data_IF_916274616127
#
_entry.id   IF_916274616127
#
_cell.length_a   1.000
_cell.length_b   1.000
_cell.length_c   1.000
_cell.angle_alpha   90.00
_cell.angle_beta   90.00
_cell.angle_gamma   90.00
#
_symmetry.space_group_name_H-M   'P 1'
#
loop_
_entity.id
_entity.type
_entity.pdbx_description
1 polymer ?
#
# COMPACT_ATOMS: atom_id res chain seq x y z
N UNK A 1 -39.35 -75.90 48.43
CA UNK A 1 -39.41 -75.51 47.36
C UNK A 1 -39.99 -74.22 47.12
N UNK A 2 -39.05 -73.11 46.53
CA UNK A 2 -39.29 -71.72 45.94
C UNK A 2 -38.10 -70.84 46.33
N UNK A 3 -37.50 -70.70 45.65
CA UNK A 3 -36.29 -69.57 46.19
C UNK A 3 -36.58 -68.61 45.46
N UNK A 4 -36.31 -67.28 46.71
CA UNK A 4 -36.15 -65.96 46.29
C UNK A 4 -34.96 -65.57 45.48
N UNK A 5 -35.07 -65.32 43.98
CA UNK A 5 -34.14 -64.61 43.32
C UNK A 5 -33.84 -62.96 43.86
N UNK A 6 -32.67 -62.42 44.20
CA UNK A 6 -31.88 -61.50 44.23
C UNK A 6 -31.74 -60.41 43.20
N UNK A 7 -32.50 -59.52 42.69
CA UNK A 7 -32.33 -59.01 41.31
C UNK A 7 -31.35 -57.56 41.57
N UNK A 8 -30.20 -57.74 41.32
CA UNK A 8 -29.01 -56.73 41.69
C UNK A 8 -29.18 -55.59 40.41
N UNK A 9 -29.79 -54.04 40.57
CA UNK A 9 -29.92 -53.14 40.14
C UNK A 9 -28.57 -52.19 40.04
N UNK A 10 -27.91 -52.71 38.93
CA UNK A 10 -26.99 -51.68 38.75
C UNK A 10 -27.06 -50.33 38.10
N UNK A 11 -26.73 -49.14 38.52
CA UNK A 11 -27.07 -48.09 38.93
C UNK A 11 -26.09 -47.28 37.74
N UNK A 12 -25.54 -47.38 36.44
CA UNK A 12 -24.30 -46.69 36.16
C UNK A 12 -24.67 -45.28 35.93
N UNK A 13 -24.10 -45.22 36.52
CA UNK A 13 -23.59 -43.29 36.65
C UNK A 13 -22.45 -42.86 35.40
N UNK A 14 -23.84 -42.49 34.66
CA UNK A 14 -23.28 -41.44 33.22
C UNK A 14 -22.56 -40.70 33.82
N UNK A 15 -21.48 -40.39 34.02
CA UNK A 15 -20.52 -39.17 33.43
C UNK A 15 -21.00 -38.24 32.22
N UNK A 16 -21.47 -37.28 32.51
CA UNK A 16 -21.68 -36.35 31.28
C UNK A 16 -20.73 -35.42 31.40
N UNK A 17 -19.32 -35.68 30.72
CA UNK A 17 -18.47 -35.16 30.30
C UNK A 17 -18.93 -33.28 29.48
N UNK A 18 -19.00 -32.28 30.49
CA UNK A 18 -19.14 -31.14 29.98
C UNK A 18 -17.76 -31.09 28.63
N UNK A 19 -17.78 -31.25 27.29
CA UNK A 19 -17.26 -30.51 26.22
C UNK A 19 -16.66 -29.64 26.50
N UNK A 20 -16.06 -28.74 26.62
CA UNK A 20 -15.97 -27.05 26.63
C UNK A 20 -16.02 -26.99 24.56
N UNK A 21 -16.99 -26.34 23.85
CA UNK A 21 -16.87 -26.18 22.93
C UNK A 21 -16.06 -25.58 22.80
N UNK A 22 -14.87 -25.68 21.82
CA UNK A 22 -13.90 -25.17 21.55
C UNK A 22 -13.77 -23.33 21.08
N UNK A 23 -13.81 -22.69 22.08
CA UNK A 23 -13.90 -21.14 21.71
C UNK A 23 -13.88 -20.76 20.32
N UNK A 24 -14.63 -20.37 19.65
CA UNK A 24 -14.77 -19.81 18.39
C UNK A 24 -13.79 -18.74 18.49
N UNK A 25 -12.48 -19.10 17.50
CA UNK A 25 -11.89 -18.19 17.45
C UNK A 25 -12.25 -16.76 17.15
N UNK A 26 -12.49 -15.55 17.42
CA UNK A 26 -12.75 -14.76 16.76
C UNK A 26 -12.71 -14.12 15.82
N UNK A 27 -13.67 -13.94 14.64
CA UNK A 27 -13.96 -13.84 13.70
C UNK A 27 -12.94 -12.59 12.98
N UNK A 28 -12.24 -12.24 12.31
CA UNK A 28 -11.25 -11.32 12.04
C UNK A 28 -11.87 -10.06 11.62
N UNK A 29 -11.80 -9.00 12.66
CA UNK A 29 -12.96 -7.83 12.75
C UNK A 29 -12.61 -7.26 11.64
N UNK A 30 -13.52 -6.85 10.46
CA UNK A 30 -13.01 -5.46 9.53
C UNK A 30 -13.72 -4.68 9.73
N UNK A 31 -13.05 -3.31 9.54
CA UNK A 31 -12.87 -2.44 9.09
C UNK A 31 -12.80 -1.42 8.48
N UNK A 32 -13.87 -0.93 7.49
CA UNK A 32 -14.17 -0.66 6.14
C UNK A 32 -13.67 0.82 5.68
N UNK A 33 -13.22 1.58 6.95
CA UNK A 33 -12.70 3.13 7.42
C UNK A 33 -10.83 2.53 7.32
N UNK A 34 -11.00 1.72 7.70
CA UNK A 34 -9.16 1.54 7.86
C UNK A 34 -9.02 0.67 6.51
N UNK A 35 -9.89 -0.11 6.48
CA UNK A 35 -9.17 -0.94 4.72
C UNK A 35 -9.28 -0.01 3.88
N UNK A 36 -10.26 0.76 3.64
CA UNK A 36 -10.02 1.92 2.75
C UNK A 36 -9.30 2.81 2.73
N UNK A 37 -8.41 3.53 3.60
CA UNK A 37 -6.94 4.35 4.37
C UNK A 37 -6.04 3.34 3.47
N UNK A 38 -6.09 2.34 4.07
CA UNK A 38 -4.83 1.30 3.24
C UNK A 38 -4.58 1.06 2.02
N UNK A 39 -6.25 1.32 1.42
CA UNK A 39 -5.85 1.04 -0.14
C UNK A 39 -5.76 2.01 -1.06
N UNK A 40 -6.05 3.55 0.21
CA UNK A 40 -5.70 4.88 -0.51
C UNK A 40 -4.24 4.92 -0.49
N UNK A 41 -3.47 4.83 0.74
CA UNK A 41 -2.13 4.80 0.55
C UNK A 41 -1.23 3.91 -0.09
N UNK A 42 -1.81 2.81 -0.65
CA UNK A 42 -1.09 1.91 -1.39
C UNK A 42 -1.63 2.09 -2.59
N UNK A 43 -2.13 3.06 -2.97
CA UNK A 43 -2.79 3.06 -4.49
C UNK A 43 -1.37 4.49 -5.14
N UNK A 44 -1.58 5.73 -3.90
CA UNK A 44 -0.77 6.81 -4.14
C UNK A 44 0.57 6.24 -4.27
N UNK A 45 1.11 5.18 -3.19
CA UNK A 45 2.55 4.42 -3.60
C UNK A 45 2.88 4.08 -4.66
N UNK A 46 1.76 2.95 -5.53
CA UNK A 46 2.00 2.32 -6.83
C UNK A 46 2.09 3.33 -7.72
N UNK A 47 1.15 4.55 -8.02
CA UNK A 47 1.22 5.26 -9.02
C UNK A 47 2.77 6.19 -8.74
N UNK A 48 2.99 6.68 -7.78
CA UNK A 48 4.14 7.60 -7.39
C UNK A 48 5.80 6.69 -8.16
N UNK A 49 5.74 5.38 -7.46
CA UNK A 49 6.80 3.82 -7.52
C UNK A 49 6.84 3.71 -9.23
N UNK A 50 5.64 3.47 -9.75
CA UNK A 50 5.55 3.26 -11.23
C UNK A 50 5.74 4.65 -11.73
N UNK A 51 5.63 5.63 -11.55
CA UNK A 51 6.13 6.84 -12.21
C UNK A 51 7.60 7.15 -11.93
N UNK A 52 7.89 6.73 -10.82
CA UNK A 52 9.60 7.37 -10.54
C UNK A 52 10.11 5.94 -11.16
N UNK A 53 10.00 4.79 -11.38
CA UNK A 53 10.72 4.01 -12.21
C UNK A 53 11.11 3.91 -13.38
N UNK A 54 9.82 4.16 -14.02
CA UNK A 54 9.87 5.00 -15.48
C UNK A 54 11.09 6.44 -15.59
N UNK A 55 10.73 6.75 -14.86
CA UNK A 55 11.69 8.17 -14.57
C UNK A 55 13.58 8.00 -14.48
N UNK A 56 13.72 6.58 -13.35
CA UNK A 56 15.05 6.37 -13.30
C UNK A 56 15.08 5.74 -14.30
N UNK A 57 14.91 4.50 -15.46
CA UNK A 57 15.07 4.14 -16.42
C UNK A 57 15.21 4.72 -17.79
N UNK A 58 14.32 6.28 -17.47
CA UNK A 58 14.53 6.99 -18.80
C UNK A 58 15.76 8.17 -18.12
N UNK A 59 16.20 8.62 -16.99
CA UNK A 59 17.57 9.15 -16.79
C UNK A 59 18.71 8.31 -17.18
N UNK A 60 18.76 7.25 -17.03
CA UNK A 60 19.68 6.27 -17.24
C UNK A 60 19.69 6.09 -18.79
N UNK A 61 19.12 6.28 -19.65
CA UNK A 61 19.08 6.61 -21.51
C UNK A 61 19.75 7.71 -21.73
N UNK A 62 19.60 8.86 -21.43
CA UNK A 62 20.04 10.35 -21.38
C UNK A 62 21.32 10.30 -21.90
N UNK A 63 22.38 9.05 -21.61
CA UNK A 63 24.06 9.54 -21.89
C UNK A 63 24.68 9.62 -20.56
N UNK A 64 24.19 9.50 -19.46
CA UNK A 64 25.29 8.61 -18.54
C UNK A 64 26.47 7.30 -18.78
N UNK A 65 27.64 7.93 -19.02
CA UNK A 65 28.50 7.17 -19.66
C UNK A 65 28.45 5.66 -18.95
N UNK A 66 27.72 4.71 -20.35
CA UNK A 66 27.81 3.64 -19.37
C UNK A 66 28.93 2.87 -18.71
N UNK A 67 30.16 3.38 -18.67
CA UNK A 67 31.35 2.78 -18.03
C UNK A 67 31.61 3.22 -16.63
N UNK A 68 30.72 4.18 -15.97
CA UNK A 68 30.60 4.96 -14.41
C UNK A 68 29.42 3.85 -13.56
N UNK A 69 29.06 3.18 -14.08
CA UNK A 69 27.98 2.55 -13.46
C UNK A 69 28.50 0.93 -12.82
N UNK A 70 29.05 0.87 -11.84
CA UNK A 70 29.40 -0.63 -11.41
C UNK A 70 28.38 -1.26 -10.97
N UNK A 71 27.18 -1.18 -10.56
CA UNK A 71 26.49 -2.29 -10.53
C UNK A 71 25.49 -2.09 -11.50
N UNK A 72 24.22 -2.89 -11.70
CA UNK A 72 23.15 -3.13 -12.39
C UNK A 72 22.23 -2.67 -10.92
N UNK A 73 22.01 -1.63 -11.67
CA UNK A 73 20.69 -1.00 -10.42
C UNK A 73 19.04 -1.17 -10.84
N UNK A 74 18.77 -3.01 -9.81
CA UNK A 74 17.77 -3.92 -10.09
C UNK A 74 16.58 -2.55 -9.70
N UNK A 75 16.07 -2.30 -10.61
CA UNK A 75 15.14 -1.43 -10.40
C UNK A 75 13.68 -2.03 -9.68
N UNK A 76 13.25 -1.64 -8.70
CA UNK A 76 12.74 -2.58 -7.60
C UNK A 76 11.36 -2.46 -7.81
N UNK A 77 10.65 -1.96 -8.56
CA UNK A 77 9.31 -1.05 -9.21
C UNK A 77 9.51 -1.64 -10.57
N UNK A 78 10.06 -1.74 -11.68
CA UNK A 78 9.70 -2.43 -12.55
C UNK A 78 8.43 -3.42 -12.79
N UNK A 79 8.24 -4.30 -12.18
CA UNK A 79 7.77 -5.75 -11.70
C UNK A 79 6.09 -4.64 -12.15
N UNK A 80 6.02 -3.49 -11.47
CA UNK A 80 4.48 -2.88 -11.30
C UNK A 80 4.40 -2.42 -12.40
N UNK A 81 4.97 -2.41 -13.71
CA UNK A 81 4.50 -1.49 -14.81
C UNK A 81 4.65 -2.59 -16.27
N UNK A 82 4.94 -3.85 -16.07
CA UNK A 82 5.24 -4.49 -16.46
C UNK A 82 4.77 -4.78 -18.27
N UNK A 83 3.45 -5.34 -17.42
CA UNK A 83 2.21 -5.48 -18.61
C UNK A 83 2.06 -4.35 -19.16
N UNK A 84 2.23 -2.91 -18.90
CA UNK A 84 1.94 -1.81 -19.89
C UNK A 84 2.74 -1.06 -20.80
N UNK A 85 2.14 -0.60 -22.02
CA UNK A 85 3.05 0.17 -23.24
C UNK A 85 3.53 1.13 -22.26
N UNK A 86 4.76 1.44 -22.61
CA UNK A 86 5.29 2.84 -21.94
C UNK A 86 5.95 3.21 -23.05
N UNK A 87 5.90 4.84 -22.99
CA UNK A 87 6.33 5.61 -24.24
C UNK A 87 7.46 6.83 -23.58
N UNK A 88 7.53 7.39 -24.29
CA UNK A 88 8.50 8.72 -23.93
C UNK A 88 8.08 9.39 -25.13
N UNK A 89 7.45 10.84 -24.74
CA UNK A 89 7.21 11.84 -25.89
C UNK A 89 8.10 13.48 -25.63
N UNK A 90 7.83 14.30 -26.33
CA UNK A 90 7.89 16.03 -25.96
C UNK A 90 8.94 16.00 -25.59
N UNK A 91 10.48 15.89 -26.47
CA UNK A 91 11.92 15.81 -26.29
C UNK A 91 12.24 15.12 -25.34
N UNK A 92 11.43 14.18 -24.64
CA UNK A 92 11.92 13.72 -23.31
C UNK A 92 11.58 14.22 -21.92
N UNK A 93 10.94 14.77 -22.09
CA UNK A 93 10.10 15.35 -21.22
C UNK A 93 8.55 15.19 -20.55
N UNK A 94 8.01 14.13 -21.23
CA UNK A 94 6.52 13.06 -20.98
C UNK A 94 6.99 11.87 -20.58
N UNK A 95 6.47 10.91 -20.17
CA UNK A 95 6.45 9.54 -19.77
C UNK A 95 4.90 9.10 -19.72
N UNK A 96 4.35 8.37 -20.58
CA UNK A 96 3.29 7.53 -20.05
C UNK A 96 3.42 6.68 -20.37
N UNK A 97 2.79 5.54 -19.39
CA UNK A 97 1.98 4.50 -18.98
C UNK A 97 0.52 3.98 -19.40
N UNK A 98 0.97 3.41 -20.21
CA UNK A 98 -0.86 2.67 -21.05
C UNK A 98 -0.77 0.97 -20.28
N UNK A 99 -1.95 0.80 -19.75
CA UNK A 99 -2.46 -0.38 -19.83
C UNK A 99 -3.50 -1.12 -19.90
N UNK A 100 -4.05 0.12 -21.22
CA UNK A 100 -4.96 -0.45 -22.28
C UNK A 100 -6.53 -0.37 -21.58
N UNK A 101 -7.12 -1.74 -21.90
CA UNK A 101 -8.54 -1.74 -21.63
C UNK A 101 -8.47 -2.76 -20.05
N UNK A 102 -6.82 -2.93 -19.81
CA UNK A 102 -6.40 -3.64 -18.83
C UNK A 102 -5.32 -4.48 -18.86
N UNK A 103 -3.84 -4.87 -17.75
CA UNK A 103 -3.70 -6.11 -17.57
C UNK A 103 -3.10 -6.05 -16.41
N UNK A 104 -2.80 -7.62 -15.86
CA UNK A 104 -2.32 -7.56 -14.76
C UNK A 104 -0.31 -7.78 -14.97
N UNK A 105 -0.20 -7.35 -13.36
CA UNK A 105 1.15 -7.13 -13.31
C UNK A 105 1.86 -8.68 -12.89
N UNK A 106 2.89 -8.18 -12.45
CA UNK A 106 3.55 -10.09 -11.79
C UNK A 106 3.28 -10.39 -10.80
N UNK A 107 2.50 -9.76 -9.89
CA UNK A 107 2.10 -10.14 -8.56
C UNK A 107 0.14 -10.13 -8.57
N UNK A 108 0.33 -10.70 -9.85
CA UNK A 108 -1.48 -10.29 -10.15
C UNK A 108 -2.21 -9.10 -9.99
N UNK A 109 -2.07 -7.71 -9.72
CA UNK A 109 -2.64 -6.98 -9.46
C UNK A 109 -3.08 -6.18 -10.89
N UNK A 110 -4.27 -6.00 -11.09
CA UNK A 110 -5.33 -5.17 -12.34
C UNK A 110 -5.21 -4.15 -12.00
N UNK A 111 -4.68 -3.52 -13.59
CA UNK A 111 -4.62 -1.91 -13.92
C UNK A 111 -5.27 -2.14 -15.20
N UNK A 112 -5.63 -0.76 -15.37
CA UNK A 112 -5.75 -0.01 -16.82
C UNK A 112 -5.90 1.12 -16.90
N UNK A 113 -6.28 1.59 -18.10
CA UNK A 113 -6.29 3.12 -17.94
C UNK A 113 -4.81 3.54 -18.51
N UNK A 114 -4.23 4.77 -18.01
CA UNK A 114 -3.29 5.19 -18.26
C UNK A 114 -2.68 6.47 -17.45
N UNK A 115 -1.64 6.41 -17.23
CA UNK A 115 -1.22 7.46 -16.12
C UNK A 115 -0.11 8.24 -17.28
N UNK A 116 0.16 9.40 -17.09
CA UNK A 116 0.94 10.30 -17.99
C UNK A 116 1.80 10.88 -16.66
N UNK A 117 3.03 11.23 -16.94
CA UNK A 117 3.88 11.79 -16.03
C UNK A 117 4.58 13.00 -16.75
N UNK A 118 4.65 14.23 -16.73
CA UNK A 118 5.44 15.50 -16.72
C UNK A 118 6.35 15.85 -15.91
N UNK A 119 7.53 15.72 -16.76
CA UNK A 119 8.84 16.28 -16.12
C UNK A 119 8.86 17.24 -16.61
N UNK A 120 9.12 18.83 -15.17
CA UNK A 120 9.66 19.63 -15.22
C UNK A 120 11.11 20.05 -14.72
N UNK A 121 12.19 19.51 -15.41
CA UNK A 121 13.18 20.05 -15.14
C UNK A 121 13.50 21.32 -14.42
N UNK A 122 14.59 21.14 -13.60
CA UNK A 122 15.37 22.69 -13.29
C UNK A 122 16.63 21.78 -13.79
N UNK A 123 17.66 22.86 -14.18
CA UNK A 123 18.60 22.71 -14.87
C UNK A 123 20.10 22.10 -14.42
N UNK A 124 19.42 21.96 -12.56
CA UNK A 124 20.43 21.17 -11.94
C UNK A 124 20.07 20.69 -10.71
N UNK A 125 18.75 20.02 -10.99
CA UNK A 125 18.26 18.70 -10.54
C UNK A 125 17.00 17.80 -10.96
N UNK A 126 17.94 16.63 -11.15
CA UNK A 126 17.17 15.35 -12.14
C UNK A 126 15.80 15.35 -11.04
N UNK A 127 14.87 15.06 -11.81
CA UNK A 127 13.60 15.16 -11.60
C UNK A 127 12.62 16.07 -10.49
N UNK A 128 12.99 17.48 -10.76
CA UNK A 128 12.56 18.73 -10.58
C UNK A 128 11.34 18.74 -9.76
N UNK A 129 10.65 18.79 -10.78
CA UNK A 129 9.03 18.36 -10.54
C UNK A 129 8.16 17.87 -11.73
N UNK A 130 7.53 16.69 -11.26
CA UNK A 130 6.61 15.71 -11.85
C UNK A 130 5.18 16.33 -11.87
N UNK A 131 4.18 16.21 -12.57
CA UNK A 131 2.80 16.11 -12.47
C UNK A 131 2.26 15.02 -13.32
N UNK A 132 1.51 14.20 -12.64
CA UNK A 132 0.80 13.29 -12.87
C UNK A 132 -0.46 13.63 -13.24
N UNK A 133 -1.17 12.91 -14.39
CA UNK A 133 -2.57 12.97 -14.84
C UNK A 133 -2.66 11.75 -14.90
N UNK A 134 -4.27 10.98 -14.54
CA UNK A 134 -4.35 9.67 -14.88
C UNK A 134 -5.95 9.72 -15.54
N UNK A 135 -6.23 9.06 -16.64
CA UNK A 135 -6.63 9.01 -17.72
C UNK A 135 -7.54 7.45 -17.58
N UNK A 136 -8.53 7.35 -16.60
CA UNK A 136 -9.38 6.35 -16.80
C UNK A 136 -8.20 4.96 -16.12
N UNK A 137 -7.94 5.78 -15.30
CA UNK A 137 -6.97 4.51 -14.41
C UNK A 137 -7.62 3.76 -13.60
N UNK A 138 -7.42 2.89 -13.24
CA UNK A 138 -8.14 1.71 -12.40
C UNK A 138 -6.90 1.13 -11.91
N UNK A 139 -7.31 0.87 -10.70
CA UNK A 139 -6.13 -0.16 -9.35
C UNK A 139 -7.28 -1.10 -9.04
N UNK A 140 -6.86 -2.38 -9.46
CA UNK A 140 -8.46 -3.45 -9.25
C UNK A 140 -9.63 -2.90 -9.88
N UNK A 141 -10.85 -2.53 -9.18
CA UNK A 141 -12.11 -2.05 -9.17
C UNK A 141 -12.22 -0.95 -8.68
N UNK A 142 -10.90 -0.11 -8.28
CA UNK A 142 -11.00 0.92 -7.95
C UNK A 142 -10.84 1.95 -8.96
N UNK A 143 -11.81 2.92 -9.52
CA UNK A 143 -11.34 4.16 -10.38
C UNK A 143 -10.77 5.44 -9.99
N UNK A 144 -9.55 5.48 -10.20
CA UNK A 144 -9.05 6.64 -9.30
C UNK A 144 -8.96 8.19 -10.18
N UNK A 145 -8.97 8.89 -9.80
CA UNK A 145 -9.07 10.45 -10.01
C UNK A 145 -8.10 11.19 -9.09
N UNK A 146 -7.97 12.78 -9.65
CA UNK A 146 -6.51 13.92 -8.64
C UNK A 146 -5.64 13.81 -9.74
N UNK A 147 -5.15 15.15 -9.22
CA UNK A 147 -3.90 15.50 -9.80
C UNK A 147 -2.54 15.37 -9.23
N UNK A 148 -2.02 15.06 -9.22
CA UNK A 148 -0.74 14.27 -8.47
C UNK A 148 0.72 15.32 -8.88
N UNK A 149 1.00 15.22 -8.11
CA UNK A 149 2.68 15.66 -8.13
C UNK A 149 3.75 15.54 -7.65
N UNK A 150 5.12 15.17 -7.93
CA UNK A 150 6.18 14.67 -7.18
C UNK A 150 7.26 15.77 -7.19
N UNK A 151 7.92 16.28 -5.96
CA UNK A 151 9.12 17.42 -6.15
C UNK A 151 10.06 16.80 -5.37
N UNK A 152 10.81 16.93 -6.45
CA UNK A 152 12.62 16.86 -4.81
C UNK A 152 12.66 17.34 -4.66
N UNK A 153 12.59 18.07 -3.68
CA UNK A 153 12.77 18.63 -2.35
C UNK A 153 14.07 19.44 -2.01
N UNK A 154 15.10 18.62 -2.32
CA UNK A 154 16.75 18.82 -1.42
C UNK A 154 17.46 18.47 -2.72
N UNK A 155 19.06 18.57 -2.68
CA UNK A 155 20.04 18.19 -3.33
C UNK A 155 20.01 16.86 -3.25
N UNK A 156 19.50 16.12 -3.99
CA UNK A 156 19.81 14.54 -3.93
C UNK A 156 21.57 13.95 -4.23
N UNK A 157 21.52 13.05 -3.11
CA UNK A 157 23.24 12.53 -2.91
C UNK A 157 23.00 11.09 -3.44
N UNK A 158 24.22 10.75 -3.77
CA UNK A 158 24.33 9.50 -4.25
C UNK A 158 23.71 8.84 -3.42
N UNK A 159 23.31 8.98 -1.95
CA UNK A 159 23.14 7.61 -0.55
C UNK A 159 21.61 8.00 -0.18
N UNK A 160 21.32 9.29 -0.84
CA UNK A 160 19.82 9.68 -0.20
C UNK A 160 19.13 10.69 -1.27
N UNK A 161 17.72 10.19 -1.14
CA UNK A 161 16.40 10.90 -1.58
C UNK A 161 15.65 11.22 -1.50
N UNK A 162 15.33 12.89 -1.39
CA UNK A 162 14.25 13.71 -0.60
C UNK A 162 13.29 13.75 -1.42
N UNK A 163 11.59 13.11 -1.40
CA UNK A 163 10.57 13.58 -3.05
C UNK A 163 9.59 14.22 -1.61
N UNK A 164 8.61 14.87 -2.25
CA UNK A 164 7.48 15.31 -1.92
C UNK A 164 6.50 15.11 -2.84
N UNK A 165 5.46 14.01 -2.36
CA UNK A 165 4.17 14.06 -3.59
C UNK A 165 2.70 14.66 -2.94
N UNK A 166 2.05 15.31 -3.40
CA UNK A 166 0.79 15.43 -3.26
C UNK A 166 -0.35 14.81 -4.25
N UNK A 167 -0.94 14.65 -3.36
CA UNK A 167 -2.51 14.53 -4.46
C UNK A 167 -3.93 15.49 -4.25
N UNK A 168 -4.04 16.58 -5.33
CA UNK A 168 -5.13 17.47 -4.93
C UNK A 168 -6.19 16.72 -5.73
N UNK A 169 -7.58 16.99 -5.06
CA UNK A 169 -8.92 16.50 -5.43
C UNK A 169 -8.76 15.04 -5.83
N UNK A 170 -8.54 14.23 -5.11
CA UNK A 170 -8.20 12.87 -4.92
C UNK A 170 -9.49 11.98 -4.98
N UNK A 171 -10.18 11.23 -5.90
CA UNK A 171 -11.36 10.55 -5.59
C UNK A 171 -10.83 9.10 -5.80
N UNK A 172 -11.26 7.99 -5.21
CA UNK A 172 -11.58 6.70 -4.72
C UNK A 172 -12.91 6.74 -5.57
N UNK A 173 -13.60 5.98 -6.21
CA UNK A 173 -14.72 5.44 -6.90
C UNK A 173 -14.97 3.85 -6.35
N UNK A 174 -15.36 3.49 -5.85
CA UNK A 174 -15.43 2.15 -5.55
C UNK A 174 -16.75 0.85 -6.46
N UNK A 175 -16.74 -0.23 -6.36
CA UNK A 175 -17.85 -1.12 -7.44
C UNK A 175 -19.35 -0.86 -7.12
N UNK A 176 -19.49 -0.17 -5.46
CA UNK A 176 -20.70 0.76 -4.93
C UNK A 176 -20.64 1.35 -5.46
N UNK A 177 -20.25 1.92 -6.13
CA UNK A 177 -20.43 3.63 -6.13
C UNK A 177 -20.15 4.48 -5.55
N UNK A 178 -19.87 4.17 -4.14
CA UNK A 178 -19.28 4.89 -2.86
C UNK A 178 -17.89 5.73 -3.23
N UNK A 179 -17.33 6.42 -3.10
CA UNK A 179 -16.53 7.47 -2.97
C UNK A 179 -15.65 7.97 -1.80
N UNK A 180 -14.32 7.38 -1.94
CA UNK A 180 -13.54 8.30 -0.98
C UNK A 180 -12.62 9.75 -1.26
N UNK A 181 -13.15 10.53 -0.75
CA UNK A 181 -12.23 12.13 -1.71
C UNK A 181 -11.17 12.79 -0.80
N UNK A 182 -10.11 12.86 -1.33
CA UNK A 182 -8.91 12.95 -0.11
C UNK A 182 -7.88 14.48 -0.78
N UNK A 183 -7.50 15.19 -0.18
CA UNK A 183 -6.06 15.57 0.11
C UNK A 183 -4.91 15.29 0.34
N UNK A 184 -3.37 14.67 0.08
CA UNK A 184 -2.52 14.11 0.73
C UNK A 184 -1.00 14.94 0.42
N UNK A 185 -0.39 15.06 1.62
CA UNK A 185 0.98 15.52 1.56
C UNK A 185 1.75 14.13 1.85
N UNK A 186 2.37 13.42 1.04
CA UNK A 186 3.54 12.57 1.48
C UNK A 186 5.27 12.94 1.25
N UNK A 187 5.93 12.78 2.32
CA UNK A 187 7.32 13.19 2.54
C UNK A 187 8.12 11.43 2.42
N UNK A 188 8.46 11.32 1.47
CA UNK A 188 9.23 9.83 1.13
C UNK A 188 10.85 10.37 1.02
N UNK A 189 11.30 9.33 1.96
CA UNK A 189 13.18 9.69 2.01
C UNK A 189 13.36 8.22 1.85
N UNK A 190 14.24 8.13 0.75
CA UNK A 190 14.88 6.91 0.16
C UNK A 190 16.43 6.91 0.97
N UNK A 191 16.79 5.99 2.08
CA UNK A 191 17.69 5.66 2.08
C UNK A 191 19.02 4.73 1.46
N UNK A 192 19.93 5.03 1.06
CA UNK A 192 20.46 3.84 0.39
C UNK A 192 21.70 3.60 1.09
N UNK A 193 22.29 4.19 2.30
CA UNK A 193 23.30 3.84 2.84
C UNK A 193 23.91 2.44 3.44
N UNK A 194 23.18 1.40 3.40
CA UNK A 194 23.09 0.03 4.12
C UNK A 194 22.63 -0.91 3.08
N UNK A 195 22.48 -0.56 1.62
CA UNK A 195 22.29 -1.47 0.54
C UNK A 195 23.11 -1.80 0.08
N UNK A 196 23.05 -3.48 0.62
CA UNK A 196 23.72 -4.10 -0.29
C UNK A 196 22.68 -4.78 -1.43
N UNK A 197 23.23 -4.63 -3.03
CA UNK A 197 22.66 -4.27 -4.25
C UNK A 197 21.30 -4.84 -4.18
N UNK A 198 20.68 -5.65 -3.55
CA UNK A 198 19.00 -6.28 -3.62
C UNK A 198 18.48 -5.93 -2.92
N UNK A 199 18.59 -4.81 -1.51
CA UNK A 199 17.61 -4.57 -0.45
C UNK A 199 17.71 -3.34 -0.43
N UNK A 200 16.54 -2.41 -0.56
CA UNK A 200 16.66 -1.07 -0.34
C UNK A 200 14.90 -1.00 0.61
N UNK A 201 15.26 -0.09 1.58
CA UNK A 201 14.17 1.11 2.63
C UNK A 201 13.67 1.92 2.04
N UNK A 202 12.58 2.71 1.91
CA UNK A 202 12.05 3.63 2.40
C UNK A 202 11.13 3.98 3.52
N UNK A 203 11.48 5.17 3.92
CA UNK A 203 10.26 5.75 4.86
C UNK A 203 9.41 7.22 4.46
N UNK A 204 8.21 7.06 4.09
CA UNK A 204 7.24 8.04 4.47
C UNK A 204 6.36 8.65 5.53
N UNK A 205 6.13 9.77 5.73
CA UNK A 205 5.31 10.46 6.32
C UNK A 205 4.42 10.88 5.68
N UNK A 206 3.39 10.94 6.38
CA UNK A 206 2.50 11.44 5.24
C UNK A 206 1.31 12.59 6.58
N UNK A 207 0.19 13.40 5.42
CA UNK A 207 -0.73 13.75 6.12
C UNK A 207 -1.80 13.48 5.09
N UNK A 208 -3.48 13.56 5.20
CA UNK A 208 -4.83 13.48 4.61
C UNK A 208 -5.58 13.98 5.05
N UNK A 209 -6.51 14.46 4.44
CA UNK A 209 -7.69 14.61 4.96
C UNK A 209 -9.04 14.67 3.94
N UNK A 210 -9.95 14.77 4.09
CA UNK A 210 -10.97 14.76 3.26
C UNK A 210 -12.62 14.02 3.67
N UNK A 211 -12.79 13.45 2.89
CA UNK A 211 -14.40 12.68 3.23
C UNK A 211 -14.21 11.12 2.87
N UNK A 212 -14.23 10.17 3.76
CA UNK A 212 -14.59 9.04 3.89
C UNK A 212 -15.70 8.51 2.94
N UNK A 213 -15.61 7.09 2.35
CA UNK A 213 -17.13 6.69 1.83
C UNK A 213 -18.34 6.61 2.60
N UNK A 214 -18.60 7.09 4.14
CA UNK A 214 -20.11 7.59 4.04
C UNK A 214 -20.07 8.73 4.44
N UNK A 215 -19.35 9.82 3.30
CA UNK A 215 -19.60 11.19 3.07
C UNK A 215 -19.22 11.63 4.86
N UNK A 216 -18.52 11.35 5.51
CA UNK A 216 -17.75 11.97 6.64
C UNK A 216 -16.22 12.38 6.98
N UNK A 217 -16.40 13.63 7.34
CA UNK A 217 -15.26 14.16 7.06
C UNK A 217 -13.57 13.76 7.89
N UNK A 218 -12.75 12.92 7.94
CA UNK A 218 -11.53 12.34 8.40
C UNK A 218 -10.28 13.35 8.53
N UNK A 219 -9.46 12.72 9.00
CA UNK A 219 -8.06 13.20 9.05
C UNK A 219 -6.89 12.20 9.26
N UNK A 220 -5.78 11.79 8.41
CA UNK A 220 -5.14 10.24 8.70
C UNK A 220 -3.65 11.31 8.50
N UNK A 221 -3.05 11.02 9.39
CA UNK A 221 -1.43 11.29 9.88
C UNK A 221 -0.72 10.08 10.10
N UNK A 222 0.54 10.16 9.86
CA UNK A 222 1.74 9.17 10.05
C UNK A 222 2.14 9.97 11.52
N UNK A 223 2.43 8.76 12.56
CA UNK A 223 3.26 9.49 14.05
C UNK A 223 4.30 9.01 13.86
N UNK A 224 5.02 7.37 13.08
CA UNK A 224 6.07 7.11 12.86
C UNK A 224 6.70 7.14 11.41
N UNK A 225 7.46 7.15 11.00
CA UNK A 225 7.72 6.70 9.31
C UNK A 225 7.18 5.48 9.09
N UNK A 226 6.26 5.35 8.05
CA UNK A 226 5.97 4.18 7.36
C UNK A 226 6.92 3.75 6.31
N UNK A 227 7.21 2.62 6.81
CA UNK A 227 8.46 1.71 6.25
C UNK A 227 8.01 0.98 4.98
N UNK A 228 8.26 0.77 3.93
CA UNK A 228 8.67 -0.31 2.71
C UNK A 228 10.05 -0.51 2.81
N UNK A 229 9.50 -2.31 2.79
CA UNK A 229 10.56 -3.38 2.08
C UNK A 229 10.56 -3.91 1.12
N UNK A 230 11.33 -3.37 -0.03
CA UNK A 230 11.68 -4.48 -1.31
C UNK A 230 11.38 -5.74 -1.42
N UNK A 231 11.97 -6.54 -0.29
CA UNK A 231 12.08 -8.03 0.00
C UNK A 231 10.54 -8.52 -0.03
N UNK A 232 9.98 -7.73 0.67
CA UNK A 232 8.03 -7.73 0.64
C UNK A 232 7.72 -7.91 -0.38
N UNK A 233 7.97 -7.16 -1.69
CA UNK A 233 7.68 -7.24 -3.01
C UNK A 233 8.14 -8.43 -3.57
N UNK A 234 8.96 -9.32 -3.17
CA UNK A 234 9.21 -10.55 -3.83
C UNK A 234 8.12 -11.98 -3.41
N UNK A 235 7.76 -11.37 -1.79
CA UNK A 235 6.37 -12.11 -1.64
C UNK A 235 5.21 -11.81 -1.79
N UNK A 236 4.74 -11.02 -2.97
CA UNK A 236 3.57 -10.70 -3.45
C UNK A 236 2.96 -9.40 -2.34
N UNK A 237 3.53 -9.20 -0.82
CA UNK A 237 3.33 -8.19 -0.14
C UNK A 237 3.63 -6.87 -0.78
N UNK A 238 3.60 -6.19 -1.51
CA UNK A 238 3.76 -4.39 -2.42
C UNK A 238 3.51 -3.75 -1.52
N UNK A 239 3.42 -3.57 0.02
CA UNK A 239 2.67 -2.48 0.89
C UNK A 239 3.59 -2.03 1.61
N UNK A 240 3.32 -0.82 2.66
CA UNK A 240 3.71 -0.54 3.71
C UNK A 240 3.67 -1.89 5.19
N UNK A 241 4.77 -2.06 5.01
CA UNK A 241 5.48 -3.13 6.10
C UNK A 241 5.65 -2.60 7.63
N UNK A 242 5.45 -1.52 7.52
CA UNK A 242 5.88 -0.94 9.58
C UNK A 242 5.54 0.23 9.33
N UNK A 243 5.10 0.97 10.91
CA UNK A 243 4.87 2.58 11.38
C UNK A 243 3.51 2.02 11.92
N UNK A 244 3.00 3.48 12.19
CA UNK A 244 2.33 4.24 12.72
C UNK A 244 1.64 5.06 12.25
N UNK A 245 0.31 4.79 12.10
CA UNK A 245 -1.18 6.42 11.88
C UNK A 245 -1.45 5.76 12.33
N UNK A 246 -2.57 7.41 12.24
CA UNK A 246 -3.79 7.14 13.04
C UNK A 246 -5.39 7.60 11.54
N UNK A 247 -5.98 7.66 11.97
CA UNK A 247 -7.30 7.83 11.06
C UNK A 247 -8.76 8.65 12.30
N UNK A 248 -8.68 10.01 12.47
CA UNK A 248 -9.56 10.85 13.52
C UNK A 248 -10.57 11.35 12.59
N UNK A 249 -11.68 10.30 12.75
CA UNK A 249 -13.13 11.13 11.93
C UNK A 249 -14.47 10.92 13.52
N UNK A 250 -15.14 11.77 13.33
CA UNK A 250 -16.57 11.72 14.35
C UNK A 250 -15.87 11.59 15.69
N UNK A 251 -14.76 12.29 15.43
CA UNK A 251 -14.16 12.46 17.30
C UNK A 251 -13.53 11.11 17.83
N UNK A 252 -13.82 10.31 17.18
CA UNK A 252 -13.13 9.00 17.40
C UNK A 252 -11.91 8.69 16.52
N UNK A 253 -10.43 8.39 17.44
CA UNK A 253 -9.56 8.17 17.08
C UNK A 253 -9.19 6.53 16.79
N UNK A 254 -8.70 6.06 15.31
CA UNK A 254 -8.37 5.19 15.00
C UNK A 254 -6.52 4.65 15.18
N UNK A 255 -6.02 4.11 16.09
CA UNK A 255 -4.41 3.60 15.67
C UNK A 255 -4.56 2.63 15.10
N UNK A 256 -3.52 2.64 13.47
CA UNK A 256 -3.17 1.39 13.31
C UNK A 256 -1.30 1.38 13.16
N UNK A 257 -1.25 0.33 13.35
CA UNK A 257 -0.03 -0.24 13.49
C UNK A 257 0.83 -1.23 12.70
N UNK A 258 1.27 -1.05 11.67
CA UNK A 258 2.05 -2.31 10.86
C UNK A 258 3.36 -2.49 11.67
N UNK A 259 3.66 -4.31 11.49
CA UNK A 259 4.27 -4.80 12.27
C UNK A 259 5.53 -5.13 11.12
N UNK A 260 7.11 -4.73 11.18
CA UNK A 260 8.18 -4.92 9.67
C UNK A 260 8.08 -6.54 10.12
N UNK A 261 7.51 -7.23 11.13
CA UNK A 261 7.90 -8.53 11.16
C UNK A 261 7.69 -9.52 9.89
N UNK A 262 8.75 -10.61 9.04
CA UNK A 262 8.76 -11.09 8.14
C UNK A 262 7.57 -10.64 7.08
N UNK A 263 7.44 -9.61 6.77
CA UNK A 263 6.31 -9.05 5.20
C UNK A 263 4.62 -9.52 5.79
N UNK A 264 4.80 -9.41 6.95
CA UNK A 264 3.34 -9.45 8.10
C UNK A 264 2.25 -8.41 7.35
N UNK A 265 1.09 -9.22 6.44
CA UNK A 265 0.06 -8.33 6.05
C UNK A 265 -1.02 -7.97 7.33
N UNK A 266 -0.22 -7.93 8.06
CA UNK A 266 -1.50 -8.00 9.98
C UNK A 266 -1.43 -6.12 10.39
N UNK A 267 -2.38 -5.89 10.10
CA UNK A 267 -2.51 -4.36 11.13
C UNK A 267 -3.33 -4.46 12.55
N UNK A 268 -2.73 -4.09 13.41
CA UNK A 268 -3.12 -3.60 14.72
C UNK A 268 -3.66 -2.81 15.08
N UNK A 269 -4.69 -2.51 14.86
CA UNK A 269 -6.05 -1.63 14.95
C UNK A 269 -6.33 -1.25 16.58
N UNK A 270 -6.39 0.09 17.05
CA UNK A 270 -6.65 0.49 18.25
C UNK A 270 -7.66 1.67 17.84
N UNK A 271 -9.22 1.22 18.82
CA UNK A 271 -10.34 2.56 18.08
C UNK A 271 -10.71 2.93 20.18
N UNK A 272 -9.98 4.31 20.20
CA UNK A 272 -10.04 5.12 21.45
C UNK A 272 -9.60 4.00 22.76
N UNK A 273 -10.34 3.86 23.76
CA UNK A 273 -9.46 3.02 24.56
C UNK A 273 -10.27 1.89 24.52
N UNK A 274 -10.81 1.32 23.46
CA UNK A 274 -11.08 -0.42 23.23
C UNK A 274 -9.87 -1.39 22.86
N UNK A 275 -9.38 -2.45 23.32
CA UNK A 275 -8.85 -3.45 23.20
C UNK A 275 -8.35 -3.72 21.29
N UNK A 276 -7.42 -3.45 21.41
CA UNK A 276 -6.68 -3.32 20.02
C UNK A 276 -7.02 -4.75 19.34
N UNK A 277 -7.56 -4.78 18.39
CA UNK A 277 -7.58 -5.92 17.21
C UNK A 277 -6.76 -6.24 15.95
N UNK A 278 -6.53 -7.10 15.40
CA UNK A 278 -5.80 -7.48 14.34
C UNK A 278 -6.52 -7.85 13.38
N UNK A 279 -6.45 -7.06 12.19
CA UNK A 279 -7.18 -7.25 10.89
C UNK A 279 -5.45 -7.95 9.94
N UNK A 280 -6.29 -9.10 9.50
CA UNK A 280 -5.51 -9.54 8.46
C UNK A 280 -5.83 -8.74 7.02
N UNK A 281 -4.74 -8.29 6.28
CA UNK A 281 -5.05 -7.30 5.15
C UNK A 281 -4.76 -8.50 3.75
N UNK A 282 -4.61 -9.46 3.73
CA UNK A 282 -3.96 -10.26 2.51
C UNK A 282 -5.05 -10.56 1.56
N UNK A 283 -6.24 -10.41 1.56
CA UNK A 283 -6.89 -10.57 0.40
C UNK A 283 -7.03 -8.99 -0.25
N UNK A 284 -6.41 -7.83 0.77
CA UNK A 284 -6.44 -6.22 0.01
C UNK A 284 -5.08 -6.78 -0.98
N UNK A 285 -4.70 -7.47 -1.14
CA UNK A 285 -3.10 -7.23 -1.92
C UNK A 285 -2.53 -8.37 -2.48
N UNK A 286 -2.75 -9.63 -2.07
CA UNK A 286 -2.50 -10.67 -2.53
C UNK A 286 -4.02 -11.58 -3.34
N UNK A 287 -4.16 -11.00 -4.32
CA UNK A 287 -4.75 -12.09 -5.48
C UNK A 287 -4.51 -13.35 -5.99
N UNK A 288 -4.72 -14.32 -5.44
CA UNK A 288 -4.45 -15.77 -6.18
C UNK A 288 -4.72 -16.13 -7.41
#
# INVERSE_FOLDING_TARGET
MKTLKYGLLLLSMSCISCRQDPEELPSPKYDSEVVTEIIAEFIDDDIEKMVLSQLFNFTLTRGVAAGTQTHELNNPYEFRTRCAVKTTTNNNTQVIIDFGAGCRDEMGRFKAGKVTANLFERKENVFGRVEITLENYQYESVLVSGNRTITNNRDTHRQYAEIQSTVDDGILTFDDLSSYTYSSERNTTWDFTDITETEFYFVTEFQKSGLNRNNVSFESNSFTQVTYNSNCFKSGVGQMTGGKFRISSEGTNKTIELKPQNCSTQAFVAVGDAEAYTMDLTELFINH
#
